data_IF_782555471643
#
_entry.id   IF_782555471643
#
_cell.length_a   1.000
_cell.length_b   1.000
_cell.length_c   1.000
_cell.angle_alpha   90.00
_cell.angle_beta   90.00
_cell.angle_gamma   90.00
#
_symmetry.space_group_name_H-M   'P 1'
#
loop_
_entity.id
_entity.type
_entity.pdbx_description
1 polymer ?
#
# COMPACT_ATOMS: atom_id res chain seq x y z
N UNK A 1 52.42 -15.49 -35.71
CA UNK A 1 51.01 -14.96 -35.08
C UNK A 1 49.68 -15.79 -34.85
N UNK A 2 49.64 -15.77 -33.47
CA UNK A 2 48.54 -16.60 -33.15
C UNK A 2 47.46 -16.25 -33.22
N UNK A 3 46.57 -16.89 -33.92
CA UNK A 3 45.19 -16.81 -34.13
C UNK A 3 44.35 -17.77 -32.56
N UNK A 4 44.26 -16.68 -31.57
CA UNK A 4 43.27 -16.99 -30.86
C UNK A 4 42.17 -16.40 -30.35
N UNK A 5 41.22 -16.78 -31.19
CA UNK A 5 39.94 -15.98 -31.28
C UNK A 5 39.01 -16.73 -32.19
N UNK A 6 37.40 -17.61 -31.50
CA UNK A 6 36.45 -16.66 -30.49
C UNK A 6 35.88 -17.89 -29.79
N UNK A 7 36.00 -17.87 -28.69
CA UNK A 7 35.08 -18.73 -28.27
C UNK A 7 33.66 -17.77 -28.26
N UNK A 8 32.51 -17.95 -28.97
CA UNK A 8 31.24 -17.34 -28.34
C UNK A 8 30.54 -18.23 -27.51
N UNK A 9 30.92 -18.18 -26.22
CA UNK A 9 30.21 -18.54 -24.93
C UNK A 9 29.34 -17.34 -24.75
N UNK A 10 28.21 -17.14 -25.12
CA UNK A 10 27.06 -16.41 -24.91
C UNK A 10 26.42 -17.44 -24.40
N UNK A 11 26.85 -17.39 -22.82
CA UNK A 11 26.31 -18.05 -21.40
C UNK A 11 25.01 -16.73 -21.56
N UNK A 12 23.60 -17.01 -22.44
CA UNK A 12 22.84 -16.15 -22.02
C UNK A 12 22.26 -16.74 -20.77
N UNK A 13 23.03 -15.75 -20.28
CA UNK A 13 21.95 -16.11 -18.40
C UNK A 13 20.63 -15.57 -18.77
N UNK A 14 19.59 -15.93 -19.10
CA UNK A 14 18.21 -16.07 -18.45
C UNK A 14 18.34 -15.44 -17.00
N UNK A 15 18.42 -14.46 -17.18
CA UNK A 15 18.16 -13.95 -16.21
C UNK A 15 16.25 -13.41 -16.24
N UNK A 16 16.07 -15.08 -15.65
CA UNK A 16 14.54 -14.61 -14.61
C UNK A 16 14.80 -13.57 -13.66
N UNK A 17 14.12 -12.72 -14.07
CA UNK A 17 13.59 -11.04 -13.58
C UNK A 17 12.76 -12.57 -12.80
N UNK A 18 12.98 -12.76 -11.22
CA UNK A 18 12.02 -12.71 -10.19
C UNK A 18 11.93 -11.53 -10.21
N UNK A 19 10.94 -11.12 -10.53
CA UNK A 19 10.02 -10.15 -9.74
C UNK A 19 9.95 -9.98 -8.28
N UNK A 20 10.77 -9.69 -8.23
CA UNK A 20 10.57 -9.09 -6.53
C UNK A 20 9.27 -8.15 -6.49
N UNK A 21 8.49 -8.79 -6.81
CA UNK A 21 6.93 -8.64 -6.28
C UNK A 21 7.26 -8.54 -4.38
N UNK A 22 8.21 -7.28 -4.24
CA UNK A 22 8.11 -6.77 -2.55
C UNK A 22 6.83 -6.82 -2.80
N UNK A 23 6.48 -7.41 -1.38
CA UNK A 23 5.36 -7.59 -0.70
C UNK A 23 4.42 -6.11 -0.48
N UNK A 24 3.65 -5.77 -1.41
CA UNK A 24 2.59 -4.91 -1.11
C UNK A 24 0.96 -5.77 -0.79
N UNK A 25 1.62 -7.00 0.01
CA UNK A 25 0.37 -8.08 0.71
C UNK A 25 0.04 -6.76 1.82
N UNK A 26 -0.59 -6.19 1.89
CA UNK A 26 -1.89 -6.84 2.85
C UNK A 26 -2.78 -5.91 2.23
N UNK A 27 -2.80 -4.83 1.94
CA UNK A 27 -4.25 -4.27 1.11
C UNK A 27 -4.47 -3.73 -0.06
N UNK A 28 -6.16 -4.27 -0.55
CA UNK A 28 -6.33 -4.21 -1.85
C UNK A 28 -6.45 -2.72 -2.51
N UNK A 29 -5.91 -2.81 -3.75
CA UNK A 29 -6.50 -1.37 -4.63
C UNK A 29 -7.13 -0.57 -3.94
N UNK A 30 -8.25 -1.08 -3.95
CA UNK A 30 -9.52 -0.26 -3.38
C UNK A 30 -9.41 0.44 -1.90
N UNK A 31 -9.00 -0.45 -0.86
CA UNK A 31 -8.91 0.30 0.00
C UNK A 31 -7.32 1.09 0.25
N UNK A 32 -6.42 1.00 -0.90
CA UNK A 32 -5.07 2.33 -0.58
C UNK A 32 -5.54 3.20 -1.24
N UNK A 33 -6.74 2.90 -2.62
CA UNK A 33 -7.09 4.35 -3.03
C UNK A 33 -7.77 5.15 -2.20
N UNK A 34 -8.52 4.48 -1.06
CA UNK A 34 -9.40 5.33 0.02
C UNK A 34 -8.84 5.97 0.39
N UNK A 35 -7.25 5.39 1.61
CA UNK A 35 -6.80 6.08 2.00
C UNK A 35 -6.11 6.83 1.68
N UNK A 36 -5.49 6.96 0.47
CA UNK A 36 -4.66 7.80 -0.11
C UNK A 36 -5.70 9.31 -0.19
N UNK A 37 -6.78 9.31 -1.10
CA UNK A 37 -8.16 10.37 -1.20
C UNK A 37 -8.67 10.81 0.08
N UNK A 38 -8.73 9.74 1.07
CA UNK A 38 -9.09 10.10 2.82
C UNK A 38 -7.82 11.20 2.98
N UNK A 39 -6.87 10.20 3.04
CA UNK A 39 -5.40 11.84 3.69
C UNK A 39 -5.44 12.97 2.41
N UNK A 40 -5.76 13.03 1.32
CA UNK A 40 -5.39 14.57 0.79
C UNK A 40 -6.91 15.53 0.60
N UNK A 41 -7.97 14.40 1.48
CA UNK A 41 -9.12 15.75 2.08
C UNK A 41 -8.95 15.89 3.24
N UNK A 42 -8.46 15.23 4.45
CA UNK A 42 -7.99 16.01 5.46
C UNK A 42 -6.97 16.47 5.43
N UNK A 43 -6.33 16.88 4.67
CA UNK A 43 -5.35 17.46 4.50
C UNK A 43 -3.84 17.04 5.18
N UNK A 44 -3.51 15.61 5.25
CA UNK A 44 -2.37 14.75 5.84
C UNK A 44 -1.85 14.84 5.02
N UNK A 45 -0.25 14.50 5.22
CA UNK A 45 0.85 14.43 4.19
C UNK A 45 1.09 13.30 3.26
N UNK A 46 0.50 12.27 3.84
CA UNK A 46 -0.06 10.58 3.37
C UNK A 46 -1.21 9.85 4.01
N UNK A 47 -1.52 9.03 4.05
CA UNK A 47 -1.95 7.63 4.29
C UNK A 47 -1.34 7.07 5.58
N UNK A 48 0.06 7.41 5.33
CA UNK A 48 0.90 7.31 6.80
C UNK A 48 0.85 8.08 7.94
N UNK A 49 0.83 9.32 7.41
CA UNK A 49 0.36 10.37 8.67
C UNK A 49 -0.30 10.22 9.42
N UNK A 50 0.30 9.02 10.52
CA UNK A 50 -0.73 8.77 11.74
C UNK A 50 -1.29 9.89 12.73
N UNK A 51 -0.21 10.66 12.95
CA UNK A 51 -0.43 11.88 13.45
C UNK A 51 -1.73 12.76 13.50
N UNK A 52 -1.49 13.22 11.42
CA UNK A 52 -2.72 14.02 11.35
C UNK A 52 -4.00 12.61 11.17
N UNK A 53 -3.98 11.61 10.31
CA UNK A 53 -4.76 10.69 10.31
C UNK A 53 -6.21 10.55 11.31
N UNK A 54 -5.06 10.06 12.46
CA UNK A 54 -5.85 8.68 13.27
C UNK A 54 -6.72 10.48 14.18
N UNK A 55 -6.63 11.54 14.68
CA UNK A 55 -7.41 12.25 15.32
C UNK A 55 -8.33 12.97 14.15
N UNK A 56 -8.45 12.87 12.74
CA UNK A 56 -9.03 13.04 11.37
C UNK A 56 -10.16 13.05 11.66
N UNK A 57 -11.29 13.57 11.92
CA UNK A 57 -12.33 13.57 11.86
C UNK A 57 -12.92 13.17 10.24
N UNK A 58 -12.23 14.23 9.54
CA UNK A 58 -12.56 14.42 7.55
C UNK A 58 -11.96 13.34 7.25
N UNK A 59 -10.88 12.55 7.77
CA UNK A 59 -10.06 11.78 7.94
C UNK A 59 -10.80 10.47 7.53
N UNK A 60 -11.70 9.65 8.86
CA UNK A 60 -12.60 8.65 8.73
C UNK A 60 -13.61 9.22 8.24
N UNK A 61 -14.36 9.88 7.93
CA UNK A 61 -15.73 10.37 7.31
C UNK A 61 -15.48 9.95 5.62
N UNK A 62 -14.83 10.39 5.33
CA UNK A 62 -13.73 10.29 3.94
C UNK A 62 -14.26 9.13 3.58
N UNK A 63 -13.19 8.02 4.38
CA UNK A 63 -12.55 6.77 4.41
C UNK A 63 -14.32 5.77 4.19
N UNK A 64 -14.87 6.08 5.04
CA UNK A 64 -15.88 5.21 5.26
C UNK A 64 -16.88 4.83 4.33
N UNK A 65 -16.87 6.69 3.44
CA UNK A 65 -18.04 6.78 2.53
C UNK A 65 -17.14 6.59 1.25
N UNK A 66 -16.37 6.44 0.50
CA UNK A 66 -14.65 5.81 0.09
C UNK A 66 -15.14 4.13 0.36
N UNK A 67 -15.03 3.55 0.65
CA UNK A 67 -15.22 2.60 1.56
C UNK A 67 -16.28 1.77 0.81
N UNK A 68 -17.48 2.23 1.23
CA UNK A 68 -18.83 2.21 1.21
C UNK A 68 -19.47 2.49 -0.57
N UNK A 69 -18.88 2.99 -1.34
CA UNK A 69 -19.13 3.49 -2.59
C UNK A 69 -18.64 2.60 -3.60
N UNK A 70 -17.23 2.47 -3.27
CA UNK A 70 -16.23 1.56 -3.94
C UNK A 70 -15.80 0.28 -3.61
N UNK A 71 -15.74 -0.03 -2.40
CA UNK A 71 -14.88 -1.27 -1.80
C UNK A 71 -15.75 -2.31 -1.61
N UNK A 72 -15.07 -3.57 -1.93
CA UNK A 72 -16.04 -4.62 -0.95
C UNK A 72 -15.83 -4.61 1.07
N UNK A 73 -17.13 -5.23 1.64
CA UNK A 73 -16.98 -5.30 3.00
C UNK A 73 -15.86 -5.90 3.86
N UNK A 74 -14.57 -6.89 2.65
CA UNK A 74 -13.69 -7.08 3.41
C UNK A 74 -12.50 -6.00 2.97
N UNK A 75 -12.74 -5.13 2.49
CA UNK A 75 -11.56 -4.04 2.08
C UNK A 75 -12.22 -3.32 3.46
N UNK A 76 -13.57 -2.62 3.31
CA UNK A 76 -13.88 -2.26 5.19
C UNK A 76 -13.57 -2.73 6.59
N UNK A 77 -13.50 -4.43 6.62
CA UNK A 77 -12.61 -5.24 7.78
C UNK A 77 -11.62 -4.70 7.61
N UNK A 78 -10.91 -5.02 6.25
CA UNK A 78 -9.19 -4.76 6.67
C UNK A 78 -9.00 -3.04 7.35
N UNK A 79 -9.75 -2.08 6.57
CA UNK A 79 -9.56 -0.80 7.31
C UNK A 79 -9.60 -0.68 8.67
N UNK A 80 -10.68 -1.21 9.38
CA UNK A 80 -10.67 -0.98 10.61
C UNK A 80 -9.28 -1.62 11.22
N UNK A 81 -8.75 -3.16 10.78
CA UNK A 81 -7.87 -3.72 11.47
C UNK A 81 -6.58 -2.87 11.38
N UNK A 82 -6.12 -2.24 10.31
CA UNK A 82 -5.30 -1.12 9.98
C UNK A 82 -5.85 0.15 10.93
N UNK A 83 -7.04 0.49 11.13
CA UNK A 83 -6.70 1.67 11.41
C UNK A 83 -6.23 1.49 13.26
N UNK A 84 -6.99 0.29 14.41
CA UNK A 84 -6.62 -0.59 15.60
C UNK A 84 -5.11 -0.63 14.91
N UNK A 85 -4.39 -1.29 14.45
CA UNK A 85 -2.46 -1.18 14.30
C UNK A 85 -2.05 -0.09 14.21
N UNK A 86 -2.52 0.78 13.21
CA UNK A 86 -1.33 2.40 13.46
C UNK A 86 -2.41 3.14 14.39
N UNK A 87 -3.52 3.51 15.11
CA UNK A 87 -3.99 4.42 15.67
C UNK A 87 -3.91 4.21 16.95
N UNK A 88 -4.12 2.74 17.50
CA UNK A 88 -4.40 2.12 18.52
C UNK A 88 -5.87 1.83 18.93
N UNK A 89 -6.24 1.15 19.96
CA UNK A 89 -7.60 1.43 20.55
C UNK A 89 -7.82 2.50 20.90
N UNK A 90 -8.98 3.66 21.25
CA UNK A 90 -9.42 4.57 21.82
C UNK A 90 -9.05 4.51 23.46
N UNK A 91 -8.36 4.98 24.25
CA UNK A 91 -8.38 4.86 25.79
C UNK A 91 -9.79 4.88 26.40
N UNK A 92 -10.05 3.99 27.14
CA UNK A 92 -11.28 3.87 27.58
C UNK A 92 -11.00 5.22 28.90
N UNK A 93 -11.52 6.11 28.20
CA UNK A 93 -11.90 7.36 29.23
C UNK A 93 -13.10 7.58 30.15
#
# INVERSE_FOLDING_TARGET
>A
MKLSIFLPLAAFLTMSAAEIGITNECISPCLNHCLNESAMVAGCISQYDTDCTCPSVAFKDNMQMCLKIDCTPEDAEKALDLHKERCGTPAEE
#
